data_IF_950789213098
#
_entry.id   IF_950789213098
#
_cell.length_a   1.000
_cell.length_b   1.000
_cell.length_c   1.000
_cell.angle_alpha   90.00
_cell.angle_beta   90.00
_cell.angle_gamma   90.00
#
_symmetry.space_group_name_H-M   'P 1'
#
loop_
_entity.id
_entity.type
_entity.pdbx_description
1 polymer ?
#
# COMPACT_ATOMS: atom_id res chain seq x y z
N UNK A 1 10.11 20.82 -11.36
CA UNK A 1 9.18 21.23 -10.20
C UNK A 1 8.88 19.71 -9.34
N UNK A 2 9.05 19.37 -8.17
CA UNK A 2 8.51 18.61 -7.38
C UNK A 2 7.55 19.45 -6.19
N UNK A 3 6.49 18.90 -6.00
CA UNK A 3 5.30 19.24 -4.90
C UNK A 3 5.21 17.46 -4.17
N UNK A 4 5.01 17.84 -2.71
CA UNK A 4 4.96 16.98 -1.99
C UNK A 4 3.74 17.08 -0.88
N UNK A 5 2.58 16.59 -1.38
CA UNK A 5 1.55 16.44 -0.22
C UNK A 5 1.24 15.82 0.75
N UNK A 6 1.09 16.53 2.07
CA UNK A 6 1.20 15.92 3.41
C UNK A 6 0.23 16.10 4.15
N UNK A 7 -0.45 15.23 5.13
CA UNK A 7 -1.19 16.01 6.27
C UNK A 7 -0.61 16.82 7.27
N UNK A 8 -1.02 17.62 7.91
CA UNK A 8 -0.33 19.38 8.44
C UNK A 8 0.09 18.85 9.59
N UNK A 9 -0.23 17.90 10.01
CA UNK A 9 -0.13 17.48 11.57
C UNK A 9 1.25 16.05 11.16
N UNK A 10 1.83 15.91 9.99
CA UNK A 10 2.74 14.73 9.82
C UNK A 10 4.09 15.28 10.90
N UNK A 11 4.52 14.07 11.45
CA UNK A 11 5.61 14.28 12.04
C UNK A 11 6.81 14.34 11.13
N UNK A 12 7.76 15.63 12.39
CA UNK A 12 8.48 16.13 11.62
C UNK A 12 9.60 16.15 11.07
N UNK A 13 9.76 14.70 11.68
CA UNK A 13 10.89 13.99 10.87
C UNK A 13 11.13 13.48 9.63
N UNK A 14 9.41 12.94 9.06
CA UNK A 14 9.24 12.94 7.83
C UNK A 14 9.09 14.28 6.67
N UNK A 15 8.66 15.48 7.68
CA UNK A 15 8.56 16.32 6.94
C UNK A 15 10.27 16.68 6.48
N UNK A 16 10.83 16.72 7.71
CA UNK A 16 12.30 17.16 7.37
C UNK A 16 13.11 16.83 6.18
N UNK A 17 13.16 14.84 6.05
CA UNK A 17 13.32 14.06 4.81
C UNK A 17 12.87 14.51 3.66
N UNK A 18 12.08 14.79 3.84
CA UNK A 18 11.33 15.46 2.18
C UNK A 18 11.80 16.51 2.05
N UNK A 19 12.08 17.68 2.63
CA UNK A 19 12.52 18.67 2.41
C UNK A 19 14.62 18.83 2.14
N UNK A 20 14.94 17.64 2.45
CA UNK A 20 16.25 17.48 2.16
C UNK A 20 16.78 17.89 0.61
N UNK A 21 16.13 17.16 -0.16
CA UNK A 21 15.52 17.96 -1.66
C UNK A 21 15.22 18.96 -1.85
N UNK A 22 14.98 19.87 -1.36
CA UNK A 22 14.28 21.29 -1.75
C UNK A 22 13.02 20.99 -2.72
N UNK A 23 11.95 20.12 -2.39
CA UNK A 23 10.60 20.06 -3.02
C UNK A 23 9.83 21.10 -2.34
N UNK A 24 8.46 21.93 -3.08
CA UNK A 24 7.46 22.27 -2.32
C UNK A 24 6.41 21.47 -1.31
N UNK A 25 6.68 21.55 -0.35
CA UNK A 25 5.68 20.61 0.65
C UNK A 25 4.55 21.62 1.16
N UNK A 26 3.14 20.67 0.56
CA UNK A 26 2.03 21.79 0.74
C UNK A 26 1.72 20.14 2.22
N UNK A 27 1.08 21.13 3.18
CA UNK A 27 0.16 21.01 4.50
C UNK A 27 -1.16 20.48 4.13
N UNK A 28 -1.88 19.68 4.01
CA UNK A 28 -3.23 19.73 4.27
C UNK A 28 -4.34 19.30 5.62
N UNK A 29 -5.16 20.28 5.55
CA UNK A 29 -5.58 20.19 6.97
C UNK A 29 -6.53 18.76 7.03
N UNK A 30 -5.82 17.63 7.68
CA UNK A 30 -7.32 16.05 7.34
C UNK A 30 -5.98 15.16 7.40
N UNK A 31 -6.74 14.15 7.58
CA UNK A 31 -5.63 12.80 7.54
C UNK A 31 -5.37 12.62 5.75
N UNK A 32 -4.68 10.72 5.55
CA UNK A 32 -3.88 11.01 4.16
C UNK A 32 -4.74 10.20 3.46
N UNK A 33 -6.13 10.00 3.71
CA UNK A 33 -7.21 9.66 2.51
C UNK A 33 -7.75 11.07 2.07
N UNK A 34 -7.60 12.22 3.14
CA UNK A 34 -8.19 13.68 2.72
C UNK A 34 -6.91 14.19 1.57
N UNK A 35 -6.13 14.15 1.93
CA UNK A 35 -5.05 14.34 0.78
C UNK A 35 -4.97 13.54 -0.36
N UNK A 36 -5.20 12.58 -0.24
CA UNK A 36 -4.71 11.19 -1.60
C UNK A 36 -6.39 11.80 -2.67
N UNK A 37 -7.56 12.18 -1.76
CA UNK A 37 -8.58 12.65 -2.34
C UNK A 37 -8.39 13.85 -3.08
N UNK A 38 -7.72 15.11 -2.93
CA UNK A 38 -7.40 16.30 -3.18
C UNK A 38 -6.20 15.88 -4.42
N UNK A 39 -5.40 15.16 -4.27
CA UNK A 39 -4.70 14.88 -5.09
C UNK A 39 -4.98 14.28 -6.72
N UNK A 40 -6.21 13.30 -5.98
CA UNK A 40 -6.85 12.89 -7.20
C UNK A 40 -7.69 14.07 -8.07
N UNK A 41 -8.14 14.51 -7.21
CA UNK A 41 -9.35 15.68 -7.62
C UNK A 41 -8.00 17.08 -8.94
N UNK A 42 -6.76 17.15 -8.11
CA UNK A 42 -5.92 17.79 -9.01
C UNK A 42 -5.60 16.95 -9.89
N UNK A 43 -5.28 15.37 -10.11
CA UNK A 43 -5.02 14.87 -11.34
C UNK A 43 -6.11 14.69 -12.32
N UNK A 44 -7.19 14.78 -12.15
CA UNK A 44 -8.27 15.43 -12.81
C UNK A 44 -8.41 16.85 -13.70
N UNK A 45 -7.57 17.45 -13.45
CA UNK A 45 -7.56 19.05 -13.65
C UNK A 45 -6.58 19.18 -14.17
N UNK A 46 -5.35 19.06 -14.03
CA UNK A 46 -3.94 19.56 -14.55
C UNK A 46 -3.16 18.00 -14.73
N UNK A 47 -2.04 18.32 -15.79
CA UNK A 47 -1.03 17.22 -16.73
C UNK A 47 -0.38 16.88 -15.56
N UNK A 48 -0.70 16.27 -14.20
CA UNK A 48 1.07 16.40 -13.54
C UNK A 48 1.05 15.04 -13.11
N UNK A 49 2.56 14.51 -12.71
CA UNK A 49 2.51 13.22 -12.55
C UNK A 49 2.28 12.62 -11.21
N UNK A 50 1.45 12.30 -10.54
CA UNK A 50 1.30 11.58 -9.39
C UNK A 50 1.79 10.58 -9.02
N UNK A 51 2.75 10.46 -8.69
CA UNK A 51 3.10 8.73 -8.65
C UNK A 51 2.39 7.73 -7.24
N UNK A 52 1.85 8.35 -6.86
CA UNK A 52 0.44 7.56 -6.14
C UNK A 52 -0.67 7.08 -6.52
N UNK A 53 -1.11 8.03 -8.29
CA UNK A 53 -2.56 7.98 -8.47
C UNK A 53 -2.32 7.59 -9.92
N UNK A 54 -2.01 8.34 -10.79
CA UNK A 54 -1.74 8.16 -11.93
C UNK A 54 -0.33 7.58 -12.51
N UNK A 55 0.63 7.23 -12.21
CA UNK A 55 1.59 6.08 -12.16
C UNK A 55 1.70 5.50 -11.11
N UNK A 56 0.52 4.83 -10.66
CA UNK A 56 0.26 4.03 -9.30
C UNK A 56 0.36 2.66 -10.87
N UNK A 57 0.71 2.34 -11.79
CA UNK A 57 0.64 0.96 -11.81
C UNK A 57 2.33 0.42 -12.05
N UNK A 58 3.32 1.24 -11.85
CA UNK A 58 4.74 1.47 -11.69
C UNK A 58 4.61 1.32 -10.54
N UNK A 59 4.59 1.71 -9.39
CA UNK A 59 4.52 1.44 -8.26
C UNK A 59 3.97 0.58 -7.66
N UNK A 60 2.39 -0.11 -7.85
CA UNK A 60 2.50 -0.79 -7.58
C UNK A 60 3.64 -2.55 -8.19
N UNK A 61 3.58 -2.38 -9.30
CA UNK A 61 4.22 -3.06 -9.98
C UNK A 61 5.81 -3.87 -9.34
N UNK A 62 6.35 -2.42 -8.86
CA UNK A 62 7.86 -2.59 -7.78
C UNK A 62 7.70 -3.18 -6.76
N UNK A 63 6.23 -3.18 -6.05
CA UNK A 63 6.35 -3.60 -4.85
C UNK A 63 6.24 -5.43 -4.61
N UNK A 64 6.42 -5.75 -6.48
CA UNK A 64 6.56 -7.25 -5.87
C UNK A 64 8.23 -7.70 -5.93
N UNK A 65 8.52 -6.61 -5.76
CA UNK A 65 10.14 -7.08 -5.56
C UNK A 65 10.45 -7.53 -4.02
N UNK A 66 9.63 -7.10 -2.97
CA UNK A 66 9.63 -8.14 -1.58
C UNK A 66 9.30 -9.77 -2.07
N UNK A 67 8.41 -9.67 -2.76
CA UNK A 67 8.12 -11.20 -3.01
C UNK A 67 9.19 -12.16 -3.92
N UNK A 68 10.00 -11.36 -4.83
CA UNK A 68 11.07 -12.15 -5.56
C UNK A 68 12.26 -12.18 -4.70
N UNK A 69 12.26 -10.96 -3.77
CA UNK A 69 13.50 -11.24 -2.77
C UNK A 69 13.08 -12.38 -1.48
N UNK A 70 12.02 -12.66 -0.93
CA UNK A 70 11.72 -13.54 -0.09
C UNK A 70 12.29 -15.48 -0.97
N UNK A 71 11.33 -15.31 -2.15
CA UNK A 71 11.64 -16.55 -2.87
C UNK A 71 13.09 -16.63 -3.33
N UNK A 72 13.68 -15.74 -3.56
CA UNK A 72 15.53 -15.96 -4.33
C UNK A 72 15.91 -16.49 -2.68
N UNK A 73 15.66 -15.86 -1.50
CA UNK A 73 16.51 -15.92 -0.25
C UNK A 73 15.86 -17.77 0.28
N UNK A 74 14.73 -17.56 0.09
CA UNK A 74 14.33 -19.03 0.54
C UNK A 74 14.67 -20.04 -0.82
N UNK A 75 15.68 -19.91 -1.37
CA UNK A 75 15.80 -20.98 -2.72
C UNK A 75 14.99 -21.18 -3.36
N UNK A 76 14.12 -20.07 -3.83
CA UNK A 76 13.09 -20.62 -5.18
C UNK A 76 12.11 -21.13 -4.43
N UNK A 77 11.95 -21.73 -2.87
CA UNK A 77 10.83 -22.27 -2.79
C UNK A 77 9.53 -21.41 -2.12
N UNK A 78 8.61 -21.55 -2.62
CA UNK A 78 7.03 -20.72 -1.94
C UNK A 78 7.19 -20.76 -0.26
N UNK A 79 6.89 -20.48 0.49
CA UNK A 79 6.44 -20.64 1.76
C UNK A 79 4.92 -21.21 2.27
N UNK A 80 5.16 -22.24 2.90
CA UNK A 80 3.38 -22.50 3.19
C UNK A 80 2.31 -21.14 4.04
N UNK A 81 3.24 -20.16 4.60
CA UNK A 81 2.69 -19.30 5.19
C UNK A 81 3.27 -17.70 5.03
N UNK A 82 2.85 -16.54 4.42
CA UNK A 82 3.44 -15.61 4.31
C UNK A 82 2.21 -14.21 5.32
N UNK A 83 3.19 -14.04 6.08
CA UNK A 83 2.25 -12.84 6.84
C UNK A 83 3.04 -11.15 6.80
N UNK A 84 2.13 -10.81 5.94
CA UNK A 84 2.19 -9.27 5.75
C UNK A 84 1.34 -8.24 5.97
N UNK A 85 1.76 -6.68 6.47
CA UNK A 85 1.66 -6.25 7.01
C UNK A 85 0.67 -5.51 5.63
N UNK A 86 -0.43 -5.20 5.84
CA UNK A 86 -1.59 -4.41 5.51
C UNK A 86 -1.85 -2.72 5.47
N UNK A 87 -1.31 -2.17 5.19
CA UNK A 87 -2.81 -0.38 5.13
C UNK A 87 -3.16 -0.12 4.06
N UNK A 88 -2.31 0.13 2.37
CA UNK A 88 -3.46 0.59 1.01
C UNK A 88 -4.04 -0.82 0.99
N UNK A 89 -3.59 -1.99 1.07
CA UNK A 89 -3.68 -3.51 0.49
C UNK A 89 -2.38 -4.00 -0.29
N UNK A 90 -1.67 -3.02 -1.21
CA UNK A 90 -0.83 -3.23 -2.01
C UNK A 90 0.21 -4.18 -2.44
N UNK A 91 0.83 -4.31 -1.10
CA UNK A 91 2.00 -5.62 -0.76
C UNK A 91 1.09 -6.69 -0.91
N UNK A 92 0.07 -7.14 0.05
CA UNK A 92 -0.87 -8.32 -0.41
C UNK A 92 -0.93 -8.77 -1.64
N UNK A 93 -1.56 -8.19 -2.26
CA UNK A 93 -1.94 -8.21 -3.70
C UNK A 93 -0.93 -8.25 -4.47
N UNK A 94 0.50 -7.93 -4.41
CA UNK A 94 1.52 -8.11 -5.22
C UNK A 94 2.27 -9.31 -4.59
N UNK A 95 1.85 -9.90 -3.68
CA UNK A 95 2.59 -11.36 -3.39
C UNK A 95 1.97 -11.94 -3.70
N UNK A 96 0.94 -11.94 -3.70
CA UNK A 96 -0.17 -12.72 -4.33
C UNK A 96 0.24 -12.95 -5.72
N UNK A 97 0.07 -12.11 -6.73
CA UNK A 97 0.50 -11.69 -7.98
C UNK A 97 2.09 -12.59 -8.28
N UNK A 98 2.97 -12.03 -7.90
CA UNK A 98 4.57 -12.47 -7.90
C UNK A 98 4.09 -14.05 -7.72
N UNK A 99 3.87 -14.39 -6.47
CA UNK A 99 3.71 -16.13 -6.66
C UNK A 99 3.22 -16.80 -8.19
N UNK A 100 2.12 -16.09 -8.33
CA UNK A 100 1.42 -16.80 -10.03
C UNK A 100 2.58 -16.48 -10.87
N UNK A 101 2.74 -15.40 -10.72
CA UNK A 101 3.72 -14.97 -12.38
C UNK A 101 4.87 -15.93 -11.95
N UNK A 102 5.48 -16.37 -11.15
CA UNK A 102 6.99 -17.05 -10.52
C UNK A 102 6.55 -18.47 -10.85
N UNK A 103 4.87 -19.12 -11.00
CA UNK A 103 4.76 -20.26 -11.11
C UNK A 103 4.51 -20.46 -12.72
N UNK A 104 4.09 -19.09 -13.38
CA UNK A 104 3.78 -19.46 -14.55
C UNK A 104 4.75 -18.78 -15.68
N UNK A 105 5.87 -18.80 -14.91
CA UNK A 105 7.06 -18.83 -15.79
C UNK A 105 8.34 -19.91 -15.62
N UNK A 106 7.63 -20.53 -14.44
CA UNK A 106 8.26 -22.38 -14.17
C UNK A 106 9.35 -21.85 -13.54
N UNK A 107 9.29 -20.98 -12.55
CA UNK A 107 10.55 -20.49 -11.91
C UNK A 107 10.53 -20.83 -10.28
N UNK A 108 9.13 -21.44 -10.07
CA UNK A 108 8.92 -22.17 -8.82
C UNK A 108 7.90 -23.06 -9.02
N UNK A 109 7.32 -24.22 -8.23
CA UNK A 109 6.27 -24.66 -8.48
C UNK A 109 4.83 -24.23 -8.00
N UNK A 110 4.01 -24.84 -8.51
CA UNK A 110 2.13 -24.28 -7.95
C UNK A 110 2.29 -23.86 -6.31
N UNK A 111 2.59 -22.87 -6.05
CA UNK A 111 2.58 -22.14 -4.58
C UNK A 111 0.95 -22.49 -4.01
N UNK A 112 1.26 -23.06 -2.87
CA UNK A 112 -0.26 -23.31 -1.48
C UNK A 112 0.35 -22.14 -0.61
N UNK A 113 1.00 -21.53 -0.72
CA UNK A 113 0.86 -20.29 0.05
C UNK A 113 0.48 -19.66 0.79
N UNK A 114 -0.45 -19.87 1.52
CA UNK A 114 -1.50 -18.83 2.50
C UNK A 114 -0.92 -17.54 2.95
N UNK A 115 -1.81 -16.50 2.44
CA UNK A 115 -0.80 -15.30 2.77
C UNK A 115 -2.59 -14.74 3.94
N UNK A 116 -1.71 -14.14 4.78
CA UNK A 116 -2.35 -13.71 5.92
C UNK A 116 -2.15 -12.11 6.27
N UNK A 117 -3.19 -11.27 6.41
CA UNK A 117 -2.84 -9.97 6.34
C UNK A 117 -2.93 -9.85 7.87
N UNK A 118 -2.12 -9.24 8.17
CA UNK A 118 -2.05 -8.23 9.47
C UNK A 118 -2.00 -6.77 9.73
N UNK A 119 -3.36 -6.28 10.54
CA UNK A 119 -3.47 -4.81 10.73
C UNK A 119 -3.70 -4.27 12.29
N UNK A 120 -3.43 -3.10 11.96
CA UNK A 120 -3.85 -2.77 13.51
C UNK A 120 -4.89 -2.64 14.02
N UNK A 121 -5.48 -3.10 15.17
CA UNK A 121 -6.79 -2.77 15.30
C UNK A 121 -7.86 -1.99 15.42
N UNK A 122 -7.22 -0.82 15.82
CA UNK A 122 -8.15 0.70 15.16
C UNK A 122 -7.96 1.05 14.21
N UNK A 123 -7.29 0.10 12.67
CA UNK A 123 -7.21 0.47 11.50
C UNK A 123 -7.12 -0.66 10.92
N UNK A 124 -8.42 -1.33 10.67
CA UNK A 124 -8.30 -3.13 9.95
C UNK A 124 -8.98 -2.87 9.04
N UNK A 125 -9.75 -2.19 8.57
CA UNK A 125 -10.65 -2.45 6.91
C UNK A 125 -10.26 -3.65 6.64
N UNK A 126 -9.59 -3.87 6.20
CA UNK A 126 -8.95 -5.14 5.45
C UNK A 126 -9.55 -6.45 6.21
N UNK A 127 -9.27 -6.72 7.28
CA UNK A 127 -9.03 -7.47 8.21
C UNK A 127 -10.64 -7.91 8.77
N UNK A 128 -11.39 -6.78 8.77
CA UNK A 128 -12.97 -6.54 9.04
C UNK A 128 -13.84 -6.99 7.98
N UNK A 129 -13.20 -6.75 7.27
CA UNK A 129 -14.30 -7.33 5.56
C UNK A 129 -13.98 -8.84 5.75
N UNK A 130 -12.54 -9.54 5.67
CA UNK A 130 -12.70 -10.89 5.43
C UNK A 130 -13.49 -11.38 6.49
N UNK A 131 -13.02 -11.04 8.15
CA UNK A 131 -13.92 -11.67 8.68
C UNK A 131 -15.39 -11.65 8.82
N UNK A 132 -15.55 -10.78 8.06
CA UNK A 132 -17.26 -10.32 8.05
C UNK A 132 -17.95 -11.03 6.75
N UNK A 133 -17.04 -12.29 6.52
CA UNK A 133 -16.97 -12.68 4.63
C UNK A 133 -17.79 -11.47 3.47
N UNK A 134 -17.62 -10.35 3.73
CA UNK A 134 -18.14 -9.38 2.22
C UNK A 134 -17.04 -8.89 1.47
N UNK A 135 -17.44 -8.41 0.48
CA UNK A 135 -16.64 -8.22 -0.78
C UNK A 135 -16.17 -6.92 -0.85
N UNK A 136 -16.37 -6.25 -0.24
CA UNK A 136 -15.74 -4.29 -0.26
C UNK A 136 -15.80 -4.05 1.16
N UNK A 137 -14.28 -2.98 0.98
CA UNK A 137 -13.80 -2.90 2.41
C UNK A 137 -14.47 -2.03 2.73
N UNK A 138 -15.50 -1.83 3.38
CA UNK A 138 -15.68 -0.55 4.34
C UNK A 138 -14.63 0.64 5.04
N UNK A 139 -14.70 1.81 4.29
CA UNK A 139 -13.64 2.38 4.83
C UNK A 139 -13.87 2.83 6.69
N UNK A 140 -12.96 3.31 7.29
CA UNK A 140 -12.58 3.41 8.84
C UNK A 140 -12.03 4.58 9.11
N UNK A 141 -12.75 5.39 10.11
CA UNK A 141 -11.69 6.46 10.51
C UNK A 141 -10.61 5.70 11.82
N UNK A 142 -9.42 5.70 11.06
CA UNK A 142 -8.25 5.72 12.01
C UNK A 142 -7.84 5.99 13.37
N UNK A 143 -7.61 4.95 14.14
CA UNK A 143 -7.40 5.23 15.39
C UNK A 143 -6.42 4.37 16.36
N UNK A 144 -4.86 4.85 15.79
CA UNK A 144 -4.21 3.90 16.03
C UNK A 144 -2.42 4.65 16.17
N UNK A 145 -1.66 4.14 17.08
CA UNK A 145 -0.83 4.36 17.14
C UNK A 145 0.65 4.38 15.77
N UNK A 146 -0.11 3.45 15.14
CA UNK A 146 0.76 2.85 14.05
C UNK A 146 0.60 4.10 13.02
N UNK A 147 0.73 4.88 12.67
CA UNK A 147 0.58 6.39 11.70
C UNK A 147 0.98 5.68 10.29
N UNK A 148 1.98 5.62 10.42
CA UNK A 148 2.31 4.92 8.87
C UNK A 148 1.31 3.49 7.83
N UNK A 149 0.78 3.01 8.66
CA UNK A 149 -0.36 1.78 8.13
C UNK A 149 -1.85 2.39 8.57
N UNK A 150 -1.93 3.74 9.05
CA UNK A 150 -3.14 4.23 9.13
C UNK A 150 -4.42 4.76 7.67
N UNK A 151 -4.27 3.97 7.19
CA UNK A 151 -4.81 4.29 5.69
C UNK A 151 -6.61 3.35 5.83
N UNK A 152 -7.41 4.27 6.53
CA UNK A 152 -9.34 3.66 6.41
C UNK A 152 -9.53 3.60 5.65
N UNK A 153 -8.94 3.74 4.33
CA UNK A 153 -9.59 4.02 2.93
C UNK A 153 -8.51 3.34 1.98
N UNK A 154 -8.60 1.62 1.82
CA UNK A 154 -7.34 1.13 1.48
C UNK A 154 -7.92 1.06 -0.25
N UNK A 155 -6.67 1.59 -0.81
CA UNK A 155 -7.21 1.76 -2.32
C UNK A 155 -6.89 0.74 -2.91
N UNK A 156 -6.22 -0.55 -3.21
CA UNK A 156 -6.04 -2.04 -3.07
C UNK A 156 -6.69 -2.97 -2.10
N UNK A 157 -7.63 -2.46 -1.58
CA UNK A 157 -8.69 -2.99 0.07
C UNK A 157 -9.26 -4.40 -0.82
N UNK A 158 -10.08 -3.43 -1.98
CA UNK A 158 -10.98 -4.67 -2.96
C UNK A 158 -10.16 -5.82 -3.63
N UNK A 159 -8.86 -6.16 -3.77
CA UNK A 159 -7.60 -7.05 -3.89
C UNK A 159 -7.15 -7.79 -3.16
N UNK A 160 -7.17 -7.14 -2.52
CA UNK A 160 -6.58 -8.07 -0.87
C UNK A 160 -7.31 -9.00 -0.16
#
# INVERSE_FOLDING_TARGET
MCFIFIPADLEIGKVVASLVYAPTVVGITGNYDDVNRLCSEIAGVYPWAFANINLRPFYAEGSKTLCFEILEQLGWQAPDHLILPAAGGSLVTKAKKSLKEFHLLGLIDKPKTKIHVAQAAGCGPIVTTLKEGGDFVKPVKPDTIAKSLAIGNPADGIYA
#
